data_IF_319074104798
#
_entry.id   IF_319074104798
#
_cell.length_a   1.000
_cell.length_b   1.000
_cell.length_c   1.000
_cell.angle_alpha   90.00
_cell.angle_beta   90.00
_cell.angle_gamma   90.00
#
_symmetry.space_group_name_H-M   'P 1'
#
loop_
_entity.id
_entity.type
_entity.pdbx_description
1 polymer ?
#
# COMPACT_ATOMS: atom_id res chain seq x y z
N UNK A 1 -20.39 6.15 -1.59
CA UNK A 1 -20.48 5.43 -3.20
C UNK A 1 -21.57 6.45 -3.66
N UNK A 2 -21.62 7.32 -4.80
CA UNK A 2 -22.29 7.39 -5.40
C UNK A 2 -23.64 6.82 -5.18
N UNK A 3 -23.07 5.35 -5.99
CA UNK A 3 -24.29 3.98 -5.44
C UNK A 3 -23.63 3.02 -4.84
N UNK A 4 -24.65 1.80 -4.68
CA UNK A 4 -23.47 1.00 -4.10
C UNK A 4 -23.68 0.39 -2.90
N UNK A 5 -22.89 -0.53 -2.16
CA UNK A 5 -22.79 -0.56 -0.59
C UNK A 5 -21.55 -1.01 -0.48
N UNK A 6 -20.89 -0.29 0.28
CA UNK A 6 -19.73 -1.31 0.96
C UNK A 6 -19.58 -1.57 2.01
N UNK A 7 -18.62 -2.55 2.24
CA UNK A 7 -19.01 -3.76 3.54
C UNK A 7 -17.12 -3.39 3.71
N UNK A 8 -16.71 -3.37 5.34
CA UNK A 8 -15.52 -3.89 5.72
C UNK A 8 -15.98 -5.09 6.64
N UNK A 9 -15.44 -6.18 7.04
CA UNK A 9 -15.78 -7.28 8.14
C UNK A 9 -17.43 -7.59 7.92
N UNK A 10 -18.16 -7.73 6.64
CA UNK A 10 -19.27 -7.89 6.73
C UNK A 10 -20.55 -6.75 7.48
N UNK A 11 -19.98 -5.23 8.02
CA UNK A 11 -20.41 -3.96 8.43
C UNK A 11 -20.46 -3.37 7.59
N UNK A 12 -21.40 -2.59 6.83
CA UNK A 12 -22.04 -1.69 5.74
C UNK A 12 -21.40 -0.42 6.91
N UNK A 13 -19.98 0.66 5.78
CA UNK A 13 -19.74 1.69 6.01
C UNK A 13 -20.49 2.83 6.49
N UNK A 14 -21.90 3.02 5.63
CA UNK A 14 -22.62 3.82 6.11
C UNK A 14 -23.25 3.78 7.41
N UNK A 15 -23.30 2.67 8.74
CA UNK A 15 -23.60 2.07 9.61
C UNK A 15 -22.39 2.32 10.67
N UNK A 16 -21.22 2.49 9.89
CA UNK A 16 -19.88 2.90 10.96
C UNK A 16 -19.57 4.49 11.31
N UNK A 17 -19.07 4.83 12.58
CA UNK A 17 -18.52 5.88 12.47
C UNK A 17 -17.57 5.85 11.86
N UNK A 18 -17.07 7.28 11.70
CA UNK A 18 -15.61 7.27 10.92
C UNK A 18 -14.46 6.78 11.99
N UNK A 19 -14.11 6.86 13.27
CA UNK A 19 -13.35 6.28 14.01
C UNK A 19 -13.10 4.85 13.92
N UNK A 20 -14.13 3.99 14.10
CA UNK A 20 -14.25 2.71 14.36
C UNK A 20 -13.88 2.14 12.84
N UNK A 21 -14.42 2.84 11.60
CA UNK A 21 -13.62 2.83 10.31
C UNK A 21 -11.95 2.93 10.12
N UNK A 22 -11.53 3.66 10.98
CA UNK A 22 -10.29 4.19 11.07
C UNK A 22 -9.55 3.17 12.43
N UNK A 23 -9.99 2.24 12.90
CA UNK A 23 -9.45 1.49 13.46
C UNK A 23 -9.49 -0.10 12.57
N UNK A 24 -10.30 -0.29 11.61
CA UNK A 24 -10.12 -1.22 10.69
C UNK A 24 -9.61 -1.56 9.49
N UNK A 25 -9.53 -0.02 9.16
CA UNK A 25 -8.79 0.21 7.67
C UNK A 25 -8.03 1.49 8.08
N UNK A 26 -6.33 1.26 8.14
CA UNK A 26 -5.90 2.43 7.64
C UNK A 26 -5.21 2.82 6.06
N UNK A 27 -5.28 3.93 5.97
CA UNK A 27 -5.67 4.36 4.20
C UNK A 27 -4.00 5.59 3.75
N UNK A 28 -3.45 5.42 2.92
CA UNK A 28 -2.56 6.00 2.70
C UNK A 28 -2.66 6.62 1.39
N UNK A 29 -3.13 7.82 0.83
CA UNK A 29 -3.57 8.48 -0.30
C UNK A 29 -2.48 8.93 -1.30
N UNK A 30 -2.19 9.06 -2.12
CA UNK A 30 -0.97 9.49 -3.29
C UNK A 30 -0.46 10.69 -2.97
N UNK A 31 0.53 10.66 -2.26
CA UNK A 31 1.05 12.17 -2.03
C UNK A 31 1.44 12.51 -1.29
N UNK A 32 1.02 12.17 0.16
CA UNK A 32 0.72 13.30 1.43
C UNK A 32 1.66 13.87 1.58
N UNK A 33 1.07 15.08 1.92
CA UNK A 33 1.77 15.89 2.82
C UNK A 33 2.23 15.96 4.23
N UNK A 34 3.27 16.45 4.72
CA UNK A 34 3.84 16.38 5.76
C UNK A 34 3.77 17.67 6.17
N UNK A 35 3.20 18.32 7.30
CA UNK A 35 3.61 20.18 7.73
C UNK A 35 4.86 19.54 8.12
N UNK A 36 5.12 21.32 8.06
CA UNK A 36 7.03 21.34 8.25
C UNK A 36 7.23 21.07 9.35
N UNK A 37 8.86 20.40 10.37
CA UNK A 37 9.23 20.14 11.27
C UNK A 37 8.82 19.62 12.08
N UNK A 38 7.75 18.43 11.45
CA UNK A 38 7.51 17.15 12.16
C UNK A 38 8.62 16.32 12.39
N UNK A 39 9.17 15.96 13.11
CA UNK A 39 10.16 14.42 13.41
C UNK A 39 9.20 12.95 12.64
N UNK A 40 10.36 12.17 12.06
CA UNK A 40 9.48 10.53 12.01
C UNK A 40 8.59 10.15 12.66
N UNK A 41 9.06 10.63 14.27
CA UNK A 41 8.57 9.98 15.51
C UNK A 41 7.14 10.58 15.45
N UNK A 42 6.85 11.71 15.73
CA UNK A 42 5.73 12.63 15.42
C UNK A 42 4.63 12.21 14.31
N UNK A 43 5.25 12.17 13.28
CA UNK A 43 4.36 11.59 12.20
C UNK A 43 3.73 10.43 12.30
N UNK A 44 4.54 9.50 12.30
CA UNK A 44 4.13 7.99 12.93
C UNK A 44 3.16 8.45 14.02
N UNK A 45 3.05 9.14 15.26
CA UNK A 45 2.04 9.13 16.29
C UNK A 45 0.95 9.82 15.91
N UNK A 46 0.82 10.41 14.71
CA UNK A 46 -0.98 10.55 14.03
C UNK A 46 -1.29 9.44 13.66
N UNK A 47 -0.53 8.05 13.66
CA UNK A 47 -1.15 7.06 13.47
C UNK A 47 -2.58 6.58 14.49
N UNK A 48 -1.75 6.95 15.60
CA UNK A 48 -2.62 6.59 16.96
C UNK A 48 -3.66 7.46 17.15
N UNK A 49 -4.54 8.51 16.65
CA UNK A 49 -5.63 9.39 16.55
C UNK A 49 -6.75 8.38 16.40
N UNK A 50 -7.33 7.20 16.16
CA UNK A 50 -8.19 6.90 16.10
C UNK A 50 -8.50 6.03 17.68
N UNK A 51 -7.37 5.85 18.13
CA UNK A 51 -7.21 4.83 20.12
C UNK A 51 -6.77 5.92 20.55
N UNK A 52 -6.84 7.37 20.50
CA UNK A 52 -6.85 8.49 21.35
C UNK A 52 -7.72 8.76 22.21
N UNK A 53 -8.23 8.64 23.72
CA UNK A 53 -9.10 9.48 24.25
C UNK A 53 -9.02 10.82 24.28
N UNK A 54 -10.30 11.54 23.96
CA UNK A 54 -10.77 13.19 23.88
C UNK A 54 -9.73 14.01 25.10
N UNK A 55 -8.71 13.47 26.30
CA UNK A 55 -8.02 14.15 26.81
C UNK A 55 -7.35 12.70 27.49
N UNK A 56 -5.76 12.89 27.19
CA UNK A 56 -4.67 11.93 27.73
C UNK A 56 -3.34 11.56 26.89
N UNK A 57 -3.22 11.96 25.77
CA UNK A 57 -1.96 12.18 25.24
C UNK A 57 -1.44 10.60 24.76
N UNK A 58 -0.68 10.08 24.57
CA UNK A 58 0.07 9.21 24.13
C UNK A 58 -0.06 7.92 25.55
N UNK A 59 -0.28 7.01 25.69
CA UNK A 59 -0.34 5.66 26.40
C UNK A 59 1.11 4.83 26.34
N UNK A 60 1.34 4.33 27.46
CA UNK A 60 2.38 3.14 27.20
C UNK A 60 2.41 2.27 25.80
N UNK A 61 1.49 1.74 25.47
CA UNK A 61 0.62 0.88 24.19
C UNK A 61 1.48 1.53 23.18
N UNK A 62 0.26 2.75 23.43
CA UNK A 62 0.81 4.02 22.06
C UNK A 62 2.31 4.31 21.57
N UNK A 63 2.96 4.50 22.47
CA UNK A 63 5.02 4.21 21.99
C UNK A 63 5.10 3.08 21.89
N UNK A 64 5.10 1.99 22.21
CA UNK A 64 5.40 0.72 22.29
C UNK A 64 4.77 0.32 20.37
N UNK A 65 3.58 0.71 19.75
CA UNK A 65 3.19 0.93 18.78
C UNK A 65 4.32 1.83 17.80
N UNK A 66 3.85 3.00 18.15
CA UNK A 66 4.94 3.84 17.23
C UNK A 66 6.44 3.49 17.36
N UNK A 67 7.11 2.94 18.28
CA UNK A 67 8.70 2.42 18.41
C UNK A 67 8.70 1.25 17.05
N UNK A 68 7.78 0.04 17.10
CA UNK A 68 7.56 -0.95 16.80
C UNK A 68 7.33 -0.25 14.96
N UNK A 69 6.24 0.99 14.48
CA UNK A 69 5.88 0.79 13.20
C UNK A 69 7.41 1.62 12.34
N UNK A 70 8.12 2.08 13.62
CA UNK A 70 9.30 2.76 13.24
C UNK A 70 10.42 2.01 12.68
N UNK A 71 10.40 0.72 13.74
CA UNK A 71 11.76 -0.52 13.15
C UNK A 71 11.75 -0.68 12.16
N UNK A 72 10.43 -1.57 12.10
CA UNK A 72 9.29 -2.58 10.65
C UNK A 72 9.94 -1.86 9.67
N UNK A 73 9.73 -0.61 9.49
CA UNK A 73 10.16 0.23 8.39
C UNK A 73 11.64 0.42 8.22
N UNK A 74 12.07 -0.17 8.70
CA UNK A 74 13.84 0.28 8.80
C UNK A 74 13.90 1.94 9.13
N UNK A 75 13.23 2.63 10.08
CA UNK A 75 13.61 4.25 9.91
C UNK A 75 14.57 4.80 11.66
N UNK A 76 14.80 3.56 12.75
CA UNK A 76 14.85 3.63 13.69
C UNK A 76 15.91 4.56 13.93
N UNK A 77 16.91 4.94 12.75
CA UNK A 77 18.43 5.55 13.25
C UNK A 77 17.70 7.19 12.37
N UNK A 78 16.41 7.56 12.37
CA UNK A 78 16.12 8.57 11.35
C UNK A 78 14.51 8.77 12.17
N UNK A 79 14.06 8.49 13.67
CA UNK A 79 13.32 8.83 14.18
C UNK A 79 12.75 10.31 15.05
N UNK A 80 14.00 10.81 14.83
CA UNK A 80 13.70 12.09 15.85
C UNK A 80 14.82 12.63 14.58
N UNK A 81 14.89 12.92 13.36
CA UNK A 81 14.78 13.43 12.30
C UNK A 81 13.67 14.17 11.62
N UNK A 82 13.75 15.05 11.46
CA UNK A 82 12.44 15.89 10.80
C UNK A 82 12.20 15.61 9.48
N UNK A 83 10.95 14.92 8.91
CA UNK A 83 10.39 13.87 7.71
C UNK A 83 11.34 15.04 6.13
N UNK A 84 11.07 16.05 6.13
CA UNK A 84 11.25 17.05 5.34
C UNK A 84 13.01 16.45 4.40
N UNK A 85 13.73 16.64 5.89
CA UNK A 85 15.25 16.17 5.35
C UNK A 85 15.42 14.56 5.23
N UNK A 86 14.30 14.05 4.93
CA UNK A 86 14.77 12.46 4.51
C UNK A 86 14.48 12.07 2.64
N UNK A 87 15.13 11.42 2.11
CA UNK A 87 15.06 10.80 1.23
C UNK A 87 13.85 10.64 0.56
N UNK A 88 13.42 10.84 -0.47
CA UNK A 88 11.89 10.17 -1.12
C UNK A 88 11.59 8.90 -0.43
N UNK A 89 12.40 7.66 -0.99
CA UNK A 89 11.84 6.41 -0.51
C UNK A 89 11.73 6.23 1.71
N UNK A 90 13.04 7.41 2.29
CA UNK A 90 12.67 7.10 3.70
C UNK A 90 11.84 7.81 4.26
N UNK A 91 11.02 9.10 3.19
CA UNK A 91 9.92 9.77 3.51
C UNK A 91 8.95 8.35 3.31
N UNK A 92 8.98 8.11 2.09
CA UNK A 92 7.78 6.87 1.66
C UNK A 92 7.66 5.92 3.47
N UNK A 93 8.42 5.66 3.34
CA UNK A 93 8.57 4.09 4.28
C UNK A 93 8.05 5.14 5.95
N UNK A 94 8.23 6.58 6.13
CA UNK A 94 7.64 6.89 7.61
C UNK A 94 6.31 7.46 7.44
N UNK A 95 5.69 7.33 5.91
CA UNK A 95 4.21 7.46 6.29
C UNK A 95 3.89 6.13 5.97
N UNK A 96 4.26 5.14 5.41
CA UNK A 96 4.23 3.62 5.94
C UNK A 96 3.87 3.54 7.54
N UNK A 97 4.93 4.10 7.98
CA UNK A 97 5.15 3.56 9.39
C UNK A 97 3.91 3.94 10.19
N UNK A 98 3.50 5.31 10.15
CA UNK A 98 2.18 5.88 10.81
C UNK A 98 1.11 5.10 10.02
N UNK A 99 0.66 4.82 8.69
CA UNK A 99 -0.47 3.84 8.45
C UNK A 99 0.10 2.53 9.59
N UNK A 100 1.06 1.56 9.71
CA UNK A 100 1.43 0.32 10.39
C UNK A 100 1.01 0.96 11.99
N UNK A 101 1.45 2.11 12.16
CA UNK A 101 0.78 2.44 13.70
C UNK A 101 -0.72 2.84 14.04
N UNK A 102 -1.65 2.86 13.09
CA UNK A 102 -2.99 2.80 13.50
C UNK A 102 -3.43 1.59 14.18
N UNK A 103 -2.17 0.51 13.90
CA UNK A 103 -3.02 -1.44 14.14
C UNK A 103 -3.82 -1.47 13.58
N UNK A 104 -4.27 -1.74 12.70
CA UNK A 104 -5.79 -2.16 11.53
C UNK A 104 -5.45 -3.67 10.60
N UNK A 105 -6.16 -4.05 10.39
CA UNK A 105 -6.19 -5.54 9.78
C UNK A 105 -6.39 -5.46 8.00
N UNK A 106 -6.49 -3.82 7.85
CA UNK A 106 -6.48 -3.94 6.66
C UNK A 106 -5.78 -2.19 6.25
N UNK A 107 -4.96 -2.26 5.67
CA UNK A 107 -4.25 -1.38 4.81
C UNK A 107 -4.08 -1.09 3.68
N UNK A 108 -4.76 0.03 3.28
CA UNK A 108 -4.75 0.37 1.51
C UNK A 108 -4.06 1.48 1.81
N UNK A 109 -3.02 1.60 0.44
CA UNK A 109 -1.73 2.36 -0.69
C UNK A 109 -2.18 3.14 -1.90
N UNK A 110 -2.47 4.33 -2.01
CA UNK A 110 -2.83 4.51 -3.10
C UNK A 110 -1.05 5.12 -3.76
N UNK A 111 -1.15 3.98 -4.74
CA UNK A 111 0.65 4.61 -5.57
C UNK A 111 1.73 4.45 -4.54
N UNK A 112 1.92 3.86 -3.83
CA UNK A 112 2.77 4.09 -2.59
C UNK A 112 4.25 4.16 -3.24
N UNK A 113 4.76 3.57 -4.66
CA UNK A 113 5.90 3.50 -5.35
C UNK A 113 6.20 4.55 -5.83
N UNK A 114 5.10 5.39 -6.72
CA UNK A 114 5.46 6.64 -7.37
C UNK A 114 6.23 7.07 -7.41
N UNK A 115 7.45 8.12 -8.01
CA UNK A 115 8.58 8.74 -7.98
C UNK A 115 9.82 8.22 -6.93
N UNK A 116 9.59 6.81 -6.66
CA UNK A 116 10.51 6.16 -6.33
C UNK A 116 11.42 5.40 -7.15
N UNK A 117 12.83 5.37 -6.79
CA UNK A 117 13.69 4.64 -7.88
C UNK A 117 13.30 3.16 -7.47
N UNK A 118 13.69 1.65 -8.40
CA UNK A 118 13.69 0.72 -8.76
C UNK A 118 13.99 0.02 -7.13
N UNK A 119 15.26 0.56 -6.56
CA UNK A 119 15.62 0.02 -5.16
C UNK A 119 14.89 0.48 -4.02
N UNK A 120 13.99 1.90 -4.35
CA UNK A 120 13.10 2.24 -3.08
C UNK A 120 11.66 1.46 -3.28
N UNK A 121 11.05 1.32 -4.50
CA UNK A 121 10.30 0.33 -4.69
C UNK A 121 9.94 -0.55 -4.02
N UNK A 122 11.43 -1.62 -4.25
CA UNK A 122 11.46 -3.25 -4.03
C UNK A 122 11.88 -3.31 -2.32
N UNK A 123 12.22 -1.90 -1.75
CA UNK A 123 12.24 -1.93 -0.12
C UNK A 123 10.89 -1.70 0.03
N UNK A 124 10.22 -0.80 -0.22
CA UNK A 124 8.31 -0.66 -0.16
C UNK A 124 7.97 -1.63 0.14
N UNK A 125 7.94 -2.67 -1.23
CA UNK A 125 6.77 -3.75 -1.47
C UNK A 125 7.40 -4.82 -0.41
N UNK A 126 8.41 -5.04 -0.01
CA UNK A 126 8.84 -5.72 0.66
C UNK A 126 8.44 -6.13 2.34
N UNK A 127 8.69 -4.73 2.57
CA UNK A 127 8.17 -4.03 3.97
C UNK A 127 6.88 -4.90 4.20
N UNK A 128 5.95 -4.50 3.08
CA UNK A 128 4.36 -5.05 2.71
C UNK A 128 4.32 -6.34 2.40
N UNK A 129 5.32 -7.08 1.88
CA UNK A 129 5.33 -8.20 2.16
C UNK A 129 5.43 -8.37 3.28
N UNK A 130 6.17 -8.31 3.84
CA UNK A 130 6.63 -9.12 5.08
C UNK A 130 5.62 -8.83 6.30
N UNK A 131 4.74 -7.93 6.14
CA UNK A 131 3.75 -7.56 7.33
C UNK A 131 3.07 -8.16 6.78
N UNK A 132 2.32 -8.63 5.54
CA UNK A 132 1.00 -9.47 4.93
C UNK A 132 1.56 -11.18 5.76
N UNK A 133 2.74 -11.28 5.44
CA UNK A 133 2.94 -12.28 5.78
C UNK A 133 3.33 -13.00 6.98
N UNK A 134 3.91 -12.08 7.80
CA UNK A 134 4.24 -12.81 9.52
C UNK A 134 2.95 -12.08 10.38
N UNK A 135 2.59 -10.70 9.45
CA UNK A 135 1.12 -10.50 10.57
C UNK A 135 -0.46 -10.19 10.63
N UNK A 136 -0.38 -11.29 9.30
CA UNK A 136 -1.69 -11.31 8.81
C UNK A 136 -2.37 -10.22 8.34
N UNK A 137 -1.90 -9.09 7.68
CA UNK A 137 -2.17 -7.62 7.44
C UNK A 137 -2.57 -7.87 5.89
N UNK A 138 -3.85 -7.80 5.72
CA UNK A 138 -4.87 -7.52 4.34
C UNK A 138 -4.10 -6.18 3.88
N UNK A 139 -3.16 -6.48 2.58
CA UNK A 139 -2.43 -5.01 1.96
C UNK A 139 -3.09 -5.23 0.65
N UNK A 140 -3.82 -3.64 0.30
CA UNK A 140 -4.36 -3.43 -0.75
C UNK A 140 -3.81 -2.37 -1.20
N UNK A 141 -3.13 -2.75 -2.63
CA UNK A 141 -2.11 -1.26 -3.06
C UNK A 141 -2.50 -0.95 -4.20
N UNK A 142 -2.50 -0.20 -5.05
CA UNK A 142 -2.65 0.47 -6.11
C UNK A 142 -1.57 0.28 -6.88
N UNK A 143 -0.77 0.08 -8.14
CA UNK A 143 0.37 0.11 -8.61
C UNK A 143 0.37 -0.16 -9.95
N UNK A 144 1.25 0.71 -10.81
CA UNK A 144 1.23 1.14 -12.06
C UNK A 144 2.81 0.11 -12.76
N UNK A 145 3.51 -0.29 -11.70
CA UNK A 145 4.57 -1.27 -12.02
C UNK A 145 3.83 -2.97 -12.65
N UNK A 146 3.43 -3.21 -13.79
CA UNK A 146 3.09 -4.93 -13.96
C UNK A 146 3.75 -5.41 -13.41
N UNK A 147 5.06 -5.76 -13.40
CA UNK A 147 5.84 -6.93 -12.74
C UNK A 147 6.28 -6.53 -11.73
N UNK A 148 5.98 -5.43 -10.87
CA UNK A 148 5.85 -5.24 -8.93
C UNK A 148 5.07 -6.18 -8.58
N UNK A 149 3.57 -5.68 -9.52
CA UNK A 149 2.43 -6.06 -8.92
C UNK A 149 2.21 -7.79 -9.37
N UNK A 150 2.51 -8.32 -10.68
CA UNK A 150 3.26 -9.45 -10.68
C UNK A 150 3.80 -10.60 -9.49
N UNK A 151 4.86 -9.74 -8.95
CA UNK A 151 5.43 -10.33 -8.13
C UNK A 151 5.19 -10.62 -6.75
N UNK A 152 4.41 -9.46 -6.17
CA UNK A 152 4.34 -9.08 -4.74
C UNK A 152 2.60 -9.81 -4.69
N UNK A 153 1.43 -9.26 -5.63
CA UNK A 153 0.39 -9.87 -5.57
C UNK A 153 -0.04 -11.33 -5.18
N UNK A 154 -0.81 -11.70 -4.03
CA UNK A 154 -1.33 -12.87 -4.25
C UNK A 154 -2.57 -12.79 -4.90
N UNK A 155 -3.40 -12.03 -4.99
CA UNK A 155 -4.24 -11.36 -6.27
C UNK A 155 -4.66 -10.01 -6.94
N UNK A 156 -4.83 -10.08 -8.12
CA UNK A 156 -4.67 -8.90 -9.05
C UNK A 156 -6.01 -8.82 -9.58
N UNK A 157 -6.64 -7.22 -9.34
CA UNK A 157 -7.69 -6.83 -10.08
C UNK A 157 -7.17 -5.82 -10.89
N UNK A 158 -7.36 -5.93 -12.33
CA UNK A 158 -7.20 -5.47 -13.50
C UNK A 158 -8.70 -4.04 -13.51
N UNK A 159 -8.48 -3.07 -13.66
CA UNK A 159 -9.58 -2.21 -14.24
C UNK A 159 -8.95 -1.18 -15.37
N UNK A 160 -10.06 -0.70 -16.26
CA UNK A 160 -10.04 0.27 -16.94
C UNK A 160 -11.48 0.65 -17.35
N UNK A 161 -11.24 2.22 -17.01
CA UNK A 161 -12.22 3.23 -17.67
C UNK A 161 -13.52 2.72 -16.28
N UNK A 162 -12.87 2.47 -14.88
CA UNK A 162 -13.90 2.50 -14.45
C UNK A 162 -14.59 0.82 -14.01
N UNK A 163 -14.21 0.07 -15.18
CA UNK A 163 -14.77 -1.28 -14.67
C UNK A 163 -14.05 -2.44 -14.59
N UNK A 164 -13.89 -3.59 -13.67
CA UNK A 164 -12.92 -4.71 -13.60
C UNK A 164 -12.94 -5.37 -14.82
N UNK A 165 -11.91 -5.66 -15.15
CA UNK A 165 -11.59 -6.24 -16.45
C UNK A 165 -11.08 -7.80 -15.87
N UNK A 166 -10.47 -8.16 -14.84
CA UNK A 166 -9.76 -9.06 -14.94
C UNK A 166 -9.81 -9.06 -13.21
N UNK A 167 -10.38 -10.27 -12.40
CA UNK A 167 -9.38 -10.56 -11.56
C UNK A 167 -9.16 -12.02 -10.72
N UNK A 168 -8.19 -12.60 -10.19
CA UNK A 168 -7.45 -13.48 -9.85
C UNK A 168 -6.08 -13.37 -9.08
N UNK A 169 -5.43 -14.51 -9.31
CA UNK A 169 -3.71 -15.10 -9.37
C UNK A 169 -3.35 -14.28 -10.43
N UNK A 170 -2.00 -13.47 -9.86
CA UNK A 170 -1.26 -13.17 -10.90
C UNK A 170 -0.86 -14.28 -12.83
N UNK A 171 -1.13 -15.39 -12.50
CA UNK A 171 -0.29 -16.60 -13.29
C UNK A 171 -1.88 -16.73 -13.94
N UNK A 172 -2.97 -16.57 -13.55
CA UNK A 172 -4.69 -16.53 -14.42
C UNK A 172 -4.96 -15.30 -14.79
N UNK A 173 -4.28 -14.01 -14.15
CA UNK A 173 -5.11 -12.97 -14.88
C UNK A 173 -4.06 -12.31 -16.08
N UNK A 174 -3.04 -11.94 -15.62
CA UNK A 174 -1.96 -11.45 -16.72
C UNK A 174 -1.80 -12.08 -17.80
N UNK A 175 -2.70 -12.15 -18.67
CA UNK A 175 -2.65 -12.92 -19.80
C UNK A 175 -2.24 -11.79 -21.43
N UNK A 176 -1.78 -12.02 -22.71
CA UNK A 176 -1.76 -11.06 -23.47
C UNK A 176 -2.63 -10.63 -23.95
N UNK A 177 -4.08 -11.16 -23.90
CA UNK A 177 -5.08 -10.71 -24.10
C UNK A 177 -5.74 -9.78 -22.78
N UNK A 178 -5.70 -10.07 -21.65
CA UNK A 178 -5.98 -8.99 -20.42
C UNK A 178 -5.06 -7.67 -20.11
N UNK A 179 -3.47 -7.95 -20.95
CA UNK A 179 -2.69 -6.49 -21.06
C UNK A 179 -3.07 -5.60 -22.29
N UNK A 180 -3.73 -6.59 -23.56
CA UNK A 180 -4.11 -5.85 -24.87
C UNK A 180 -5.72 -4.93 -24.17
N UNK A 181 -6.61 -5.69 -23.51
CA UNK A 181 -7.96 -4.70 -22.79
C UNK A 181 -7.39 -3.94 -21.88
N UNK A 182 -6.35 -4.30 -21.08
CA UNK A 182 -6.58 -2.91 -19.72
C UNK A 182 -5.47 -2.06 -20.46
N UNK A 183 -4.33 -2.32 -21.62
CA UNK A 183 -3.40 -0.87 -21.81
C UNK A 183 -3.26 -0.75 -23.19
N UNK A 184 -3.65 -1.93 -23.33
CA UNK A 184 -3.90 -1.17 -25.31
C UNK A 184 -2.65 -2.26 -25.88
N UNK A 185 -1.30 -2.83 -25.04
CA UNK A 185 -0.83 -3.51 -25.80
C UNK A 185 -0.42 -4.85 -26.25
N UNK A 186 0.56 -5.27 -26.68
CA UNK A 186 0.78 -6.45 -27.34
C UNK A 186 2.32 -6.91 -26.51
N UNK A 187 2.03 -7.71 -25.55
CA UNK A 187 3.26 -8.15 -24.56
C UNK A 187 3.65 -9.66 -25.00
N UNK A 188 4.95 -9.94 -24.77
CA UNK A 188 5.04 -11.22 -24.47
C UNK A 188 5.92 -11.37 -23.05
N UNK A 189 5.45 -12.44 -22.73
CA UNK A 189 5.39 -12.67 -21.11
C UNK A 189 6.02 -14.37 -21.52
N UNK A 190 6.84 -13.90 -19.75
CA UNK A 190 7.63 -15.40 -19.51
C UNK A 190 7.30 -15.74 -18.39
N UNK A 191 7.88 -16.84 -16.85
CA UNK A 191 7.66 -17.42 -16.16
C UNK A 191 8.72 -16.92 -14.98
N UNK A 192 8.20 -16.61 -13.68
CA UNK A 192 9.53 -16.35 -13.22
C UNK A 192 10.42 -17.39 -13.05
N UNK A 193 11.72 -17.89 -12.69
CA UNK A 193 12.28 -19.14 -12.46
C UNK A 193 12.18 -19.98 -11.51
N UNK A 194 11.26 -19.55 -10.36
CA UNK A 194 10.53 -20.30 -9.07
C UNK A 194 9.45 -20.49 -9.52
N UNK A 195 8.52 -20.11 -11.02
CA UNK A 195 7.26 -20.55 -11.16
C UNK A 195 6.11 -19.47 -10.83
N UNK A 196 6.47 -18.32 -10.06
CA UNK A 196 5.18 -18.20 -9.27
C UNK A 196 4.60 -17.01 -10.01
N UNK A 197 5.22 -15.95 -10.52
CA UNK A 197 4.31 -15.26 -10.94
C UNK A 197 4.72 -15.10 -12.49
N UNK A 198 3.94 -14.41 -13.51
CA UNK A 198 4.11 -14.10 -15.25
C UNK A 198 5.44 -12.77 -14.90
N UNK A 199 6.47 -12.84 -15.93
CA UNK A 199 7.07 -11.41 -16.18
C UNK A 199 6.59 -11.14 -17.93
N UNK A 200 6.30 -9.84 -17.33
CA UNK A 200 6.56 -9.31 -18.90
C UNK A 200 7.75 -8.71 -19.80
N UNK A 201 8.30 -8.70 -20.30
CA UNK A 201 9.78 -8.92 -20.90
C UNK A 201 9.71 -7.59 -21.98
N UNK A 202 8.85 -7.66 -22.81
CA UNK A 202 8.87 -6.97 -23.99
C UNK A 202 7.13 -6.29 -24.38
N UNK A 203 7.09 -5.22 -24.24
CA UNK A 203 5.67 -4.83 -25.00
C UNK A 203 5.65 -3.32 -26.28
N UNK A 204 4.74 -3.99 -27.19
CA UNK A 204 4.17 -2.82 -27.75
C UNK A 204 2.85 -2.08 -27.70
N UNK A 205 2.69 -1.20 -29.13
CA UNK A 205 1.18 -0.38 -29.02
C UNK A 205 0.62 -1.34 -29.38
N UNK A 206 -0.63 -1.80 -29.35
CA UNK A 206 -1.21 -2.60 -30.05
C UNK A 206 -1.86 -1.77 -31.29
N UNK A 207 -1.99 -1.89 -32.39
CA UNK A 207 -2.65 -1.04 -33.24
C UNK A 207 -3.60 -1.84 -34.24
N UNK A 208 -4.77 -1.91 -34.47
CA UNK A 208 -5.54 -2.07 -34.94
C UNK A 208 -5.18 -1.56 -36.75
N UNK A 209 -5.12 -2.98 -37.48
CA UNK A 209 -4.72 -3.11 -39.01
C UNK A 209 -5.93 -2.59 -40.04
#
# INVERSE_FOLDING_TARGET
>A
PKAGEIFINKKDIKKINEKNIAKEVAFLPQGPVCPSGLTVRELVAFGRFPHQKLIGGLNSHDKEVIDWAIKETGLSEFADREVENLSGGQRQRAWIAMTLAQETEIIMLDEPTTYLDMSYQLEVLEVLEKLNKEKNITVVIVLHELNNACRFADNIIGFKKGKVICEGKPLDVITKENLKKIYGIEANLTISEDGKYPICMEYDLFREA
#
